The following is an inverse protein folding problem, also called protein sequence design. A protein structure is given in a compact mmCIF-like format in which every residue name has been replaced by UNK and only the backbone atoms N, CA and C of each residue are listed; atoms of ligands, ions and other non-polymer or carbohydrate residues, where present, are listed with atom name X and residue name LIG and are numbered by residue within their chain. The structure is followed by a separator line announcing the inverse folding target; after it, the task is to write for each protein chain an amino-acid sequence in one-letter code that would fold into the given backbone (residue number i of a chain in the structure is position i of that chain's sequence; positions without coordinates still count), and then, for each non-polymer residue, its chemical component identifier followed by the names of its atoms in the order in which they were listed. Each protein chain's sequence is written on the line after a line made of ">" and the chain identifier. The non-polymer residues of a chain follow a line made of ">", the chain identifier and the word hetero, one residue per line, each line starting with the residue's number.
data_IF_275588887183
#
_entry.id   IF_275588887183
#
_cell.length_a   1.000
_cell.length_b   1.000
_cell.length_c   1.000
_cell.angle_alpha   90.00
_cell.angle_beta   90.00
_cell.angle_gamma   90.00
#
_symmetry.space_group_name_H-M   'P 1'
#
loop_
_entity.id
_entity.type
_entity.pdbx_description
1 polymer ?
#
# COMPACT_ATOMS: atom_id res chain seq x y z
N UNK A 1 19.93 -4.27 4.78
CA UNK A 1 18.82 -3.64 4.71
C UNK A 1 17.83 -4.22 4.68
N UNK A 2 16.71 -3.33 6.10
CA UNK A 2 15.92 -3.94 6.55
C UNK A 2 14.04 -3.03 5.60
N UNK A 3 13.14 -3.42 5.36
CA UNK A 3 12.08 -2.76 4.78
C UNK A 3 11.80 -1.31 5.61
N UNK A 4 11.96 -1.50 7.10
CA UNK A 4 11.45 -0.86 8.22
C UNK A 4 13.05 0.29 7.86
N UNK A 5 13.94 -0.06 7.66
CA UNK A 5 14.90 1.20 7.79
C UNK A 5 14.95 2.09 6.46
N UNK A 6 14.35 1.09 5.19
CA UNK A 6 14.20 1.75 3.95
C UNK A 6 13.77 2.70 4.10
N UNK A 7 12.23 2.71 5.00
CA UNK A 7 11.10 3.52 4.98
C UNK A 7 11.78 4.19 6.15
N UNK A 8 12.14 4.48 7.33
CA UNK A 8 12.38 5.40 8.34
C UNK A 8 11.59 5.25 9.21
N UNK A 9 11.05 3.70 9.45
CA UNK A 9 10.24 3.61 10.59
C UNK A 9 10.90 1.81 11.44
N UNK A 10 11.46 2.15 12.31
CA UNK A 10 11.99 1.45 13.53
C UNK A 10 10.98 0.07 14.01
N UNK A 11 11.14 -1.37 13.27
CA UNK A 11 10.28 -2.58 13.67
C UNK A 11 10.90 -3.52 14.38
N UNK A 12 10.61 -3.52 15.72
CA UNK A 12 10.96 -5.14 16.18
C UNK A 12 10.42 -6.16 15.85
N UNK A 13 11.18 -7.34 16.07
CA UNK A 13 10.55 -8.48 16.41
C UNK A 13 9.02 -8.65 16.52
N UNK A 14 9.01 -8.57 17.81
CA UNK A 14 7.85 -8.19 18.38
C UNK A 14 6.76 -7.68 18.22
N UNK A 15 7.00 -6.88 17.12
CA UNK A 15 6.06 -5.77 16.50
C UNK A 15 5.22 -6.88 15.80
N UNK A 16 5.65 -7.78 15.01
CA UNK A 16 5.23 -8.46 14.17
C UNK A 16 4.65 -9.51 15.22
N UNK A 17 2.98 -9.97 14.85
CA UNK A 17 2.16 -10.76 14.86
C UNK A 17 2.00 -12.18 14.20
N UNK A 18 1.84 -12.06 13.02
CA UNK A 18 1.70 -12.56 11.89
C UNK A 18 2.28 -12.15 10.20
N UNK A 19 2.41 -13.06 9.92
CA UNK A 19 3.14 -13.09 8.33
C UNK A 19 2.27 -13.60 7.64
N UNK A 20 2.08 -13.81 6.48
CA UNK A 20 1.63 -14.76 5.43
C UNK A 20 1.17 -14.22 4.00
N UNK A 21 1.75 -15.36 2.99
CA UNK A 21 1.88 -14.88 1.67
C UNK A 21 0.43 -15.17 1.25
N UNK A 22 -0.11 -14.20 0.94
CA UNK A 22 -1.68 -14.45 -0.15
C UNK A 22 -1.46 -14.46 -1.67
N UNK A 23 -2.65 -15.12 -2.03
CA UNK A 23 -3.41 -15.34 -3.41
C UNK A 23 -2.63 -16.86 -3.85
N UNK A 24 -2.92 -17.49 -5.04
CA UNK A 24 -2.54 -18.16 -5.78
C UNK A 24 -0.83 -17.76 -6.14
N UNK A 25 -0.32 -18.65 -6.53
CA UNK A 25 1.26 -18.99 -6.95
C UNK A 25 1.11 -18.32 -8.32
N UNK A 26 1.78 -17.02 -8.44
CA UNK A 26 1.70 -16.29 -9.64
C UNK A 26 2.75 -17.21 -10.93
N UNK A 27 2.34 -17.36 -12.25
CA UNK A 27 3.13 -18.13 -12.98
C UNK A 27 4.19 -16.89 -13.79
N UNK A 28 4.55 -17.62 -14.65
CA UNK A 28 5.39 -16.60 -15.35
C UNK A 28 4.79 -16.16 -16.11
N UNK A 29 5.87 -14.66 -15.96
CA UNK A 29 4.94 -13.43 -17.32
C UNK A 29 5.95 -13.41 -17.74
N UNK A 30 5.27 -13.78 -19.58
CA UNK A 30 6.08 -13.45 -20.65
C UNK A 30 6.57 -12.13 -20.55
N UNK A 31 7.63 -11.66 -20.47
CA UNK A 31 8.18 -10.26 -20.78
C UNK A 31 9.14 -9.81 -19.98
N UNK A 32 8.79 -10.50 -18.84
CA UNK A 32 10.16 -10.05 -17.12
C UNK A 32 10.63 -10.84 -16.88
N UNK A 33 10.54 -12.21 -17.19
CA UNK A 33 11.79 -13.11 -17.38
C UNK A 33 11.75 -13.76 -15.67
N UNK A 34 10.64 -13.64 -15.00
CA UNK A 34 10.73 -14.00 -13.13
C UNK A 34 9.54 -13.94 -13.05
N UNK A 35 9.09 -14.46 -12.46
CA UNK A 35 7.88 -15.35 -11.43
C UNK A 35 7.69 -14.32 -10.76
N UNK A 36 6.63 -13.09 -10.70
CA UNK A 36 6.24 -12.08 -9.58
C UNK A 36 5.80 -12.72 -8.33
N UNK A 37 6.56 -12.47 -7.20
CA UNK A 37 6.41 -12.89 -6.01
C UNK A 37 4.80 -12.57 -5.49
N UNK A 38 4.44 -13.76 -4.70
CA UNK A 38 3.09 -13.47 -4.19
C UNK A 38 3.08 -12.03 -3.11
N UNK A 39 2.44 -11.73 -2.60
CA UNK A 39 2.25 -10.02 -2.13
C UNK A 39 2.25 -11.09 -0.58
N UNK A 40 2.46 -10.35 0.68
CA UNK A 40 2.34 -10.48 1.79
C UNK A 40 1.57 -9.95 2.66
N UNK A 41 0.93 -10.61 4.11
CA UNK A 41 0.22 -9.78 4.21
C UNK A 41 0.81 -10.05 6.17
N UNK A 42 0.85 -8.76 6.48
CA UNK A 42 1.75 -8.46 7.50
C UNK A 42 0.54 -7.97 9.09
N UNK A 43 0.70 -9.22 10.09
CA UNK A 43 0.16 -8.13 10.99
C UNK A 43 0.37 -8.03 12.23
N UNK A 44 0.74 -6.23 12.41
CA UNK A 44 1.79 -5.45 13.37
C UNK A 44 0.43 -5.63 15.17
N UNK A 45 1.26 -5.72 15.81
CA UNK A 45 1.17 -5.76 17.43
C UNK A 45 0.51 -4.37 17.45
N UNK A 46 0.91 -3.25 17.25
CA UNK A 46 0.32 -1.66 17.07
C UNK A 46 -0.41 -1.25 16.26
N UNK A 47 -0.96 -0.57 16.51
CA UNK A 47 -1.90 0.19 15.24
C UNK A 47 -1.25 1.38 14.66
N UNK A 48 -0.54 2.06 15.99
CA UNK A 48 0.37 3.12 16.15
C UNK A 48 1.77 2.79 14.66
N UNK A 49 2.26 1.36 14.92
CA UNK A 49 3.31 1.38 13.77
C UNK A 49 2.73 1.55 12.54
N UNK A 50 2.08 0.51 12.30
CA UNK A 50 1.04 0.58 11.26
C UNK A 50 0.63 1.50 10.33
N UNK A 51 0.26 2.57 11.22
CA UNK A 51 -0.31 3.94 10.22
C UNK A 51 0.98 4.64 9.41
N UNK A 52 1.99 4.70 11.17
CA UNK A 52 3.18 5.20 10.89
C UNK A 52 4.21 4.59 9.56
N UNK A 53 3.87 3.10 9.14
CA UNK A 53 4.51 2.31 8.05
C UNK A 53 4.08 3.05 6.60
N UNK A 54 1.92 3.31 6.87
CA UNK A 54 1.99 3.11 5.34
C UNK A 54 1.77 4.72 5.27
N UNK A 55 2.17 5.74 6.46
CA UNK A 55 2.28 7.06 5.91
C UNK A 55 3.92 7.07 5.75
N UNK A 56 4.94 6.53 5.72
CA UNK A 56 5.97 6.94 5.75
C UNK A 56 6.40 6.23 4.23
N UNK A 57 5.82 5.55 3.88
CA UNK A 57 5.62 4.52 2.27
C UNK A 57 4.59 5.61 1.59
N UNK A 58 3.23 6.12 1.94
CA UNK A 58 2.86 7.14 1.01
C UNK A 58 3.76 8.57 0.48
N UNK A 59 4.39 8.61 1.69
CA UNK A 59 5.86 10.15 1.38
C UNK A 59 6.76 9.44 0.75
N UNK A 60 7.60 8.05 1.03
CA UNK A 60 8.34 7.66 0.29
C UNK A 60 8.07 6.93 -1.40
N UNK A 61 7.33 7.74 -1.91
CA UNK A 61 7.11 7.39 -3.65
C UNK A 61 8.26 6.63 -4.25
N UNK A 62 7.82 5.49 -4.79
CA UNK A 62 9.16 4.84 -5.68
C UNK A 62 10.01 3.62 -4.93
N UNK A 63 10.01 3.25 -3.84
CA UNK A 63 11.16 2.94 -2.76
C UNK A 63 11.09 1.38 -3.85
N UNK A 64 12.40 0.76 -3.84
CA UNK A 64 12.82 0.03 -4.52
C UNK A 64 13.56 -1.46 -3.50
N UNK A 65 13.65 -2.10 -4.60
CA UNK A 65 14.14 -3.45 -3.39
C UNK A 65 16.19 -3.14 -3.48
N UNK A 66 16.67 -1.81 -4.12
CA UNK A 66 17.87 -1.72 -3.85
C UNK A 66 18.76 -2.03 -2.75
N UNK A 67 19.79 -2.38 -2.22
CA UNK A 67 19.73 -2.12 -1.18
C UNK A 67 19.52 -3.51 -0.02
N UNK A 68 18.62 -4.68 -0.53
CA UNK A 68 17.79 -5.76 -0.12
C UNK A 68 19.03 -7.05 -0.26
N UNK A 69 19.44 -6.78 -1.24
CA UNK A 69 20.55 -8.17 -1.51
C UNK A 69 20.05 -9.28 -1.91
N UNK A 70 18.53 -8.99 -2.71
CA UNK A 70 17.50 -9.76 -3.70
C UNK A 70 18.61 -9.91 -4.68
N UNK A 71 18.47 -11.20 -5.60
CA UNK A 71 19.02 -11.28 -6.59
C UNK A 71 17.96 -10.57 -8.38
N UNK A 72 18.64 -10.39 -9.14
CA UNK A 72 17.72 -9.47 -9.87
C UNK A 72 18.12 -7.83 -10.00
N UNK A 73 17.26 -7.30 -10.35
CA UNK A 73 17.47 -5.72 -11.04
C UNK A 73 16.29 -5.57 -9.87
N UNK A 74 16.98 -4.20 -9.34
CA UNK A 74 16.04 -3.74 -8.00
C UNK A 74 14.38 -3.12 -8.66
N UNK A 75 13.77 -3.97 -8.11
CA UNK A 75 11.69 -3.94 -8.34
C UNK A 75 11.47 -2.86 -7.11
N UNK A 76 10.18 -2.02 -7.74
CA UNK A 76 9.64 -1.24 -6.75
C UNK A 76 8.61 -2.13 -6.09
N UNK A 77 8.57 -1.95 -4.62
CA UNK A 77 7.43 -2.49 -3.74
C UNK A 77 6.64 -1.66 -3.19
N UNK A 78 5.62 -2.01 -2.71
CA UNK A 78 4.14 -1.11 -2.67
C UNK A 78 3.95 -1.80 -0.87
N UNK A 79 3.07 -0.70 -0.58
CA UNK A 79 2.82 -1.35 1.01
C UNK A 79 1.73 -0.48 1.41
N UNK A 80 0.31 -1.33 1.25
CA UNK A 80 -0.67 -1.19 0.88
C UNK A 80 -1.64 -1.54 2.32
N UNK A 81 -2.85 -0.91 2.82
CA UNK A 81 -3.72 -1.16 3.87
C UNK A 81 -4.33 -2.65 3.37
N UNK A 82 -4.26 -3.50 3.96
CA UNK A 82 -5.36 -4.78 4.29
C UNK A 82 -6.53 -4.56 4.29
N UNK A 83 -7.34 -4.55 3.46
CA UNK A 83 -8.79 -4.13 3.32
C UNK A 83 -9.81 -5.36 3.47
N UNK A 84 -11.13 -5.66 3.92
CA UNK A 84 -11.83 -6.88 3.97
C UNK A 84 -12.62 -6.97 2.39
N UNK A 85 -12.79 -7.86 2.15
CA UNK A 85 -13.46 -8.15 0.94
C UNK A 85 -14.69 -6.99 0.32
N UNK A 86 -15.47 -6.73 1.22
CA UNK A 86 -16.48 -5.69 0.74
C UNK A 86 -15.67 -4.61 1.25
N UNK A 87 -14.59 -4.04 1.81
CA UNK A 87 -14.15 -2.66 1.87
C UNK A 87 -13.26 -2.50 0.62
N UNK A 88 -12.43 -3.73 -0.15
CA UNK A 88 -11.95 -3.74 -0.97
C UNK A 88 -12.58 -3.41 -2.55
N UNK A 89 -13.94 -3.73 -2.35
CA UNK A 89 -15.28 -3.91 -3.50
C UNK A 89 -15.54 -2.28 -3.32
N UNK A 90 -16.08 -1.85 -1.98
CA UNK A 90 -16.40 -0.34 -1.69
C UNK A 90 -15.14 0.66 -2.32
N UNK A 91 -14.16 0.47 -2.19
CA UNK A 91 -12.94 0.79 -2.57
C UNK A 91 -12.51 1.01 -4.15
N UNK A 92 -13.02 0.13 -4.68
CA UNK A 92 -12.82 -0.37 -5.90
C UNK A 92 -13.70 0.95 -6.77
N UNK A 93 -15.06 0.26 -6.20
CA UNK A 93 -16.50 0.99 -7.08
C UNK A 93 -16.12 2.75 -6.79
N UNK A 94 -15.71 3.16 -5.44
CA UNK A 94 -15.48 4.29 -5.00
C UNK A 94 -13.92 5.24 -5.86
N UNK A 95 -13.20 4.70 -6.43
CA UNK A 95 -12.21 5.08 -7.31
C UNK A 95 -12.96 4.72 -8.99
N UNK A 96 -13.70 3.88 -9.09
CA UNK A 96 -14.53 3.97 -10.38
C UNK A 96 -15.19 5.36 -10.60
N UNK A 97 -16.21 5.45 -9.47
CA UNK A 97 -17.14 6.93 -9.45
C UNK A 97 -15.93 8.09 -9.52
N UNK A 98 -14.81 8.42 -8.62
CA UNK A 98 -14.16 9.25 -8.31
C UNK A 98 -13.41 9.95 -10.36
N UNK A 99 -13.23 8.50 -10.77
CA UNK A 99 -12.79 9.18 -12.14
C UNK A 99 -13.67 9.52 -13.35
N UNK A 100 -14.77 9.43 -12.55
CA UNK A 100 -16.16 9.86 -12.92
C UNK A 100 -16.94 10.72 -13.26
N UNK A 101 -16.91 11.48 -11.42
CA UNK A 101 -17.16 12.25 -11.11
C UNK A 101 -16.57 13.64 -11.06
N UNK A 102 -15.06 13.69 -11.35
CA UNK A 102 -13.84 14.38 -11.10
C UNK A 102 -13.76 14.53 -9.70
N UNK A 103 -13.79 13.71 -9.19
CA UNK A 103 -12.99 13.87 -7.87
C UNK A 103 -11.83 12.89 -7.60
N UNK A 104 -10.58 14.11 -7.51
CA UNK A 104 -9.02 13.82 -7.96
C UNK A 104 -8.52 13.03 -6.74
N UNK A 105 -9.33 13.06 -5.78
CA UNK A 105 -8.25 12.26 -4.95
C UNK A 105 -9.64 10.63 -4.00
N UNK A 106 -9.25 9.27 -4.28
CA UNK A 106 -9.50 8.16 -3.15
C UNK A 106 -8.59 7.71 -2.90
N UNK A 107 -8.69 7.41 -1.30
CA UNK A 107 -8.21 7.18 -0.63
C UNK A 107 -8.37 6.16 0.85
N UNK A 108 -7.80 5.60 1.37
CA UNK A 108 -8.04 4.73 2.67
C UNK A 108 -7.38 4.99 3.90
N UNK A 109 -8.18 4.99 4.75
CA UNK A 109 -7.12 5.36 6.46
C UNK A 109 -8.23 4.77 7.27
N UNK A 110 -7.61 3.41 8.03
CA UNK A 110 -8.11 2.81 9.15
C UNK A 110 -9.57 2.12 8.50
N UNK A 111 -9.23 1.74 7.83
CA UNK A 111 -10.50 0.73 6.93
C UNK A 111 -11.43 1.79 6.57
N UNK A 112 -11.77 3.10 6.71
CA UNK A 112 -12.42 4.00 5.64
C UNK A 112 -11.68 4.49 4.91
N UNK A 113 -13.11 4.68 3.66
CA UNK A 113 -12.82 5.01 2.27
C UNK A 113 -13.00 6.86 2.44
N UNK A 114 -12.49 7.40 2.02
CA UNK A 114 -12.31 8.69 1.83
C UNK A 114 -11.84 9.54 0.04
N UNK A 115 -13.00 10.33 0.21
CA UNK A 115 -12.67 11.21 -1.14
C UNK A 115 -12.47 12.49 -1.25
N UNK A 116 -11.75 13.59 -1.92
CA UNK A 116 -11.48 14.86 -1.62
C UNK A 116 -12.34 15.68 -2.93
N UNK A 117 -12.87 16.06 -2.93
CA UNK A 117 -13.79 16.89 -3.78
C UNK A 117 -12.75 18.33 -4.15
N UNK A 118 -12.84 19.03 -5.22
CA UNK A 118 -12.09 19.89 -5.37
C UNK A 118 -13.13 21.14 -5.43
N UNK A 119 -14.15 20.66 -5.63
CA UNK A 119 -15.31 21.45 -6.26
C UNK A 119 -15.44 22.48 -4.62
N UNK A 120 -15.66 22.23 -3.63
CA UNK A 120 -16.17 22.07 -2.35
C UNK A 120 -14.79 23.25 -2.14
N UNK A 121 -13.78 23.18 -1.97
CA UNK A 121 -12.26 23.89 -1.74
C UNK A 121 -12.97 25.21 -2.29
N UNK A 122 -13.36 25.57 -3.82
CA UNK A 122 -13.34 26.70 -4.42
C UNK A 122 -14.20 27.52 -3.49
N UNK A 123 -15.68 27.38 -3.17
CA UNK A 123 -16.73 27.71 -3.03
C UNK A 123 -16.78 28.55 -1.40
N UNK A 124 -15.56 28.36 -0.45
CA UNK A 124 -15.44 29.16 1.03
C UNK A 124 -14.46 30.55 0.41
N UNK A 125 -13.40 30.54 -0.49
CA UNK A 125 -12.37 31.58 -0.82
C UNK A 125 -13.31 32.98 -2.16
N UNK A 126 -14.46 33.18 -1.80
CA UNK A 126 -15.01 34.49 -2.12
C UNK A 126 -16.48 34.48 -1.50
#
# INVERSE_FOLDING_TARGET
>A
MLIGEKLNVKIEEQDIVSIQRMGPLRGYIEGEGAVQPRPFAVRLARRTLRDRLLQSARVRHGADTTGFGLPGSPKKFYINERLTCINRQLFFKARQMGSKSGWNYVWTREGRIFTRDEIRTRRHAE
#
